data_IF_857158451853
#
_entry.id   IF_857158451853
#
_cell.length_a   1.000
_cell.length_b   1.000
_cell.length_c   1.000
_cell.angle_alpha   90.00
_cell.angle_beta   90.00
_cell.angle_gamma   90.00
#
_symmetry.space_group_name_H-M   'P 1'
#
loop_
_entity.id
_entity.type
_entity.pdbx_description
1 polymer ?
#
# COMPACT_ATOMS: atom_id res chain seq x y z
N UNK A 1 5.68 10.23 -1.05
CA UNK A 1 4.85 9.21 -1.18
C UNK A 1 5.02 8.74 -2.69
N UNK A 2 4.04 8.88 -3.10
CA UNK A 2 3.03 8.75 -4.76
C UNK A 2 4.38 8.82 -6.02
N UNK A 3 5.14 9.37 -5.73
CA UNK A 3 6.10 9.99 -6.68
C UNK A 3 7.39 8.55 -6.54
N UNK A 4 7.73 7.94 -5.17
CA UNK A 4 8.52 7.21 -5.28
C UNK A 4 8.01 5.52 -5.59
N UNK A 5 6.66 5.38 -5.06
CA UNK A 5 6.01 4.25 -5.61
C UNK A 5 5.74 4.14 -7.54
N UNK A 6 5.80 5.23 -8.02
CA UNK A 6 5.45 5.72 -9.62
C UNK A 6 6.83 5.14 -9.87
N UNK A 7 7.68 5.53 -9.22
CA UNK A 7 9.77 5.24 -9.64
C UNK A 7 9.36 3.55 -9.35
N UNK A 8 9.35 3.10 -8.36
CA UNK A 8 9.61 1.76 -8.29
C UNK A 8 8.63 0.72 -9.16
N UNK A 9 7.09 1.43 -9.11
CA UNK A 9 6.49 0.02 -9.98
C UNK A 9 5.42 0.56 -11.08
N UNK A 10 5.83 2.12 -11.80
CA UNK A 10 5.14 2.82 -12.44
C UNK A 10 4.09 2.94 -12.67
N UNK A 11 3.19 2.88 -10.89
CA UNK A 11 1.62 2.89 -10.93
C UNK A 11 1.46 4.84 -10.79
N UNK A 12 0.24 5.19 -11.36
CA UNK A 12 0.08 6.81 -10.94
C UNK A 12 -1.09 6.46 -10.50
N UNK A 13 -0.45 6.09 -8.88
CA UNK A 13 -1.52 6.19 -7.95
C UNK A 13 -1.94 7.52 -6.92
N UNK A 14 -3.07 8.18 -7.40
CA UNK A 14 -3.01 9.68 -6.60
C UNK A 14 -2.86 9.59 -4.89
N UNK A 15 -3.77 8.47 -4.82
CA UNK A 15 -4.05 8.56 -2.85
C UNK A 15 -3.70 6.57 -2.72
N UNK A 16 -3.26 6.35 -1.51
CA UNK A 16 -3.68 5.14 -0.74
C UNK A 16 -5.00 5.33 0.13
N UNK A 17 -5.69 5.00 -1.13
CA UNK A 17 -7.50 5.11 -0.93
C UNK A 17 -7.84 4.07 0.77
N UNK A 18 -8.57 4.63 1.25
CA UNK A 18 -8.80 3.56 2.87
C UNK A 18 -9.46 1.87 2.68
N UNK A 19 -10.07 2.15 1.39
CA UNK A 19 -10.94 0.57 0.87
C UNK A 19 -10.25 0.01 -0.28
N UNK A 20 -9.33 -1.15 -0.48
CA UNK A 20 -8.51 -1.94 -1.44
C UNK A 20 -9.78 -3.18 -1.42
N UNK A 21 -10.00 -3.47 -2.87
CA UNK A 21 -10.57 -5.13 -2.84
C UNK A 21 -9.30 -5.63 -3.97
N UNK A 22 -9.12 -6.82 -3.90
CA UNK A 22 -8.81 -7.51 -4.24
C UNK A 22 -9.73 -9.66 -4.61
N UNK A 23 -8.83 -10.39 -5.34
CA UNK A 23 -9.27 -11.39 -5.20
C UNK A 23 -8.92 -12.34 -4.18
N UNK A 24 -9.19 -13.12 -3.03
CA UNK A 24 -8.88 -13.33 -1.40
C UNK A 24 -7.58 -14.76 -1.36
N UNK A 25 -7.68 -15.42 -2.63
CA UNK A 25 -6.26 -16.32 -3.05
C UNK A 25 -5.23 -15.81 -3.44
N UNK A 26 -5.03 -14.82 -4.68
CA UNK A 26 -3.74 -13.77 -5.12
C UNK A 26 -3.71 -12.70 -3.94
N UNK A 27 -4.72 -12.29 -3.11
CA UNK A 27 -4.48 -11.39 -1.78
C UNK A 27 -3.56 -11.70 -0.83
N UNK A 28 -4.28 -13.07 -0.30
CA UNK A 28 -2.92 -13.91 0.22
C UNK A 28 -1.69 -14.66 0.05
N UNK A 29 -1.64 -14.58 -1.41
CA UNK A 29 -0.11 -14.83 -2.35
C UNK A 29 0.98 -13.74 -1.85
N UNK A 30 0.44 -12.36 -2.15
CA UNK A 30 0.90 -11.42 -1.73
C UNK A 30 2.06 -10.98 -0.13
N UNK A 31 1.89 -12.40 0.60
CA UNK A 31 2.27 -12.51 1.82
C UNK A 31 2.58 -10.91 2.22
N UNK A 32 1.57 -10.42 2.44
CA UNK A 32 1.41 -9.32 3.28
C UNK A 32 1.96 -9.24 4.73
N UNK A 33 2.91 -8.86 5.36
CA UNK A 33 3.76 -9.08 6.90
C UNK A 33 3.51 -7.39 7.83
N UNK A 34 3.66 -6.26 6.72
CA UNK A 34 3.21 -5.25 7.92
C UNK A 34 2.09 -5.17 8.36
N UNK A 35 1.50 -4.74 10.16
CA UNK A 35 0.33 -4.77 10.31
C UNK A 35 -0.02 -3.24 11.04
N UNK A 36 0.88 -2.54 10.67
CA UNK A 36 0.60 -0.66 10.78
C UNK A 36 0.92 -0.06 9.49
N UNK A 37 1.30 0.78 9.47
CA UNK A 37 1.07 1.80 8.78
C UNK A 37 1.49 1.85 7.16
N UNK A 38 2.52 0.35 7.23
CA UNK A 38 2.89 0.10 6.04
C UNK A 38 2.29 -0.70 5.24
N UNK A 39 1.46 -1.39 5.66
CA UNK A 39 0.46 -2.71 5.18
C UNK A 39 -0.30 -2.01 3.87
N UNK A 40 -0.92 -0.68 3.45
CA UNK A 40 -1.37 -0.72 2.56
C UNK A 40 -0.66 0.07 1.66
N UNK A 41 0.49 0.91 1.91
CA UNK A 41 1.66 0.44 0.99
C UNK A 41 2.13 -0.73 0.38
N UNK A 42 2.37 -1.54 1.36
CA UNK A 42 2.83 -3.23 1.00
C UNK A 42 2.21 -3.75 0.00
N UNK A 43 0.72 -3.40 0.14
CA UNK A 43 0.02 -4.22 -0.64
C UNK A 43 0.03 -3.70 -2.25
N UNK A 44 -0.26 -2.65 -2.27
CA UNK A 44 0.11 -2.11 -3.51
C UNK A 44 1.16 -2.30 -4.54
N UNK A 45 2.08 -2.14 -3.59
CA UNK A 45 3.56 -2.76 -4.16
C UNK A 45 4.04 -3.90 -4.61
N UNK A 46 3.78 -5.11 -3.54
CA UNK A 46 3.82 -6.24 -3.68
C UNK A 46 2.64 -6.57 -5.27
N UNK A 47 1.80 -5.92 -5.38
CA UNK A 47 0.42 -6.60 -6.24
C UNK A 47 0.93 -5.63 -7.62
N UNK A 48 2.03 -4.79 -7.69
CA UNK A 48 2.50 -4.31 -8.99
C UNK A 48 3.62 -4.98 -9.34
N UNK A 49 4.37 -5.36 -8.39
CA UNK A 49 5.62 -6.54 -8.41
C UNK A 49 5.46 -7.67 -9.26
N UNK A 50 3.79 -8.38 -8.58
CA UNK A 50 3.34 -9.62 -9.64
C UNK A 50 2.53 -9.22 -10.59
N UNK A 51 2.92 -7.97 -11.07
CA UNK A 51 2.05 -7.87 -12.54
C UNK A 51 0.45 -7.08 -12.61
N UNK A 52 0.06 -7.09 -11.08
CA UNK A 52 -1.43 -7.04 -11.15
C UNK A 52 -2.33 -5.79 -11.66
N UNK A 53 -3.09 -5.54 -12.67
CA UNK A 53 -3.66 -4.35 -13.01
C UNK A 53 -4.50 -3.47 -12.00
N UNK A 54 -3.99 -2.70 -11.48
CA UNK A 54 -4.15 -1.26 -10.63
C UNK A 54 -5.51 -0.19 -10.43
N UNK A 55 -6.29 -0.40 -10.33
CA UNK A 55 -7.26 0.95 -10.45
C UNK A 55 -7.54 1.71 -9.70
N UNK A 56 -7.91 3.10 -9.38
CA UNK A 56 -8.26 4.14 -8.57
C UNK A 56 -9.55 4.36 -9.02
N UNK A 57 -10.33 4.14 -7.96
CA UNK A 57 -11.92 5.02 -8.45
C UNK A 57 -12.48 5.72 -7.33
N UNK A 58 -12.83 7.20 -7.68
CA UNK A 58 -13.39 8.12 -6.98
C UNK A 58 -14.11 7.75 -6.21
N UNK A 59 -14.41 7.17 -4.85
CA UNK A 59 -15.60 7.35 -3.91
C UNK A 59 -16.55 8.46 -3.30
N UNK A 60 -17.27 8.84 -3.68
CA UNK A 60 -18.00 10.40 -2.78
C UNK A 60 -17.76 9.87 -1.23
N UNK A 61 -16.37 10.29 -0.58
CA UNK A 61 -16.54 10.52 0.67
C UNK A 61 -17.05 11.52 1.87
N UNK A 62 -17.63 11.25 2.98
CA UNK A 62 -18.37 12.24 3.66
C UNK A 62 -17.04 13.12 4.30
N UNK A 63 -17.56 14.47 4.65
CA UNK A 63 -16.51 14.81 5.19
C UNK A 63 -15.97 14.61 6.34
N UNK A 64 -14.80 14.19 6.90
CA UNK A 64 -14.58 13.51 8.01
C UNK A 64 -14.64 14.53 9.12
N UNK A 65 -15.08 13.83 10.15
CA UNK A 65 -15.38 14.63 11.35
C UNK A 65 -14.17 14.06 12.19
N UNK A 66 -12.91 15.45 12.79
CA UNK A 66 -11.83 15.01 13.50
C UNK A 66 -10.91 15.29 13.23
N UNK A 67 -9.73 15.28 14.02
CA UNK A 67 -8.38 15.29 14.01
C UNK A 67 -7.69 13.95 13.26
N UNK A 68 -6.32 14.42 12.88
CA UNK A 68 -5.59 13.08 12.06
C UNK A 68 -4.89 12.02 13.28
N UNK A 69 -5.12 11.16 13.11
CA UNK A 69 -5.08 10.48 13.99
C UNK A 69 -3.11 10.02 14.10
N UNK A 70 -2.57 10.37 13.10
CA UNK A 70 -0.90 10.55 12.55
C UNK A 70 -0.09 11.47 12.58
N UNK A 71 -1.04 12.14 12.15
CA UNK A 71 -0.26 14.11 11.56
C UNK A 71 0.20 14.69 13.02
N UNK A 72 -0.89 14.40 14.13
CA UNK A 72 -1.13 15.20 15.77
C UNK A 72 0.21 15.45 16.50
N UNK A 73 1.16 14.10 15.89
CA UNK A 73 2.33 14.07 17.20
C UNK A 73 3.47 13.81 15.84
N UNK A 74 4.84 14.60 15.97
CA UNK A 74 6.36 13.98 15.68
C UNK A 74 6.61 12.97 15.80
N UNK A 75 6.56 11.97 16.68
CA UNK A 75 6.89 10.80 16.70
C UNK A 75 6.03 10.05 15.88
N UNK A 76 4.19 9.77 15.90
CA UNK A 76 3.78 9.63 14.79
C UNK A 76 4.00 9.41 13.44
N UNK A 77 4.39 10.60 13.22
CA UNK A 77 4.84 10.64 11.35
C UNK A 77 6.36 10.84 11.82
N UNK A 78 7.23 9.98 11.91
CA UNK A 78 8.46 9.45 11.88
C UNK A 78 8.35 8.62 11.91
N UNK A 79 7.37 7.32 12.59
CA UNK A 79 7.15 6.76 12.68
C UNK A 79 6.59 5.87 11.44
N UNK A 80 5.51 6.50 10.94
CA UNK A 80 4.62 6.13 9.67
C UNK A 80 5.94 6.27 8.41
N UNK A 81 6.86 7.73 8.54
CA UNK A 81 7.83 7.48 7.64
C UNK A 81 8.79 6.28 7.27
N UNK A 82 9.25 5.99 8.66
CA UNK A 82 9.62 4.77 8.71
C UNK A 82 9.33 3.47 8.28
N UNK A 83 7.96 3.24 8.49
CA UNK A 83 7.44 1.91 8.24
C UNK A 83 7.36 1.66 6.25
N UNK A 84 7.02 3.01 5.99
CA UNK A 84 6.74 3.40 4.40
C UNK A 84 8.17 3.24 3.72
N UNK A 85 9.14 3.84 3.91
CA UNK A 85 10.43 3.47 3.97
C UNK A 85 10.90 2.28 3.89
N UNK A 86 11.22 1.41 4.90
CA UNK A 86 10.90 -0.64 5.29
C UNK A 86 10.18 -0.54 3.93
N UNK A 87 9.08 -0.77 3.11
CA UNK A 87 8.56 -1.27 2.67
C UNK A 87 8.47 -0.88 1.29
N UNK A 88 9.09 0.58 0.89
CA UNK A 88 9.82 0.43 -0.53
C UNK A 88 11.78 0.09 -0.64
N UNK A 89 11.93 -0.55 0.68
CA UNK A 89 13.04 -1.36 0.23
C UNK A 89 13.31 -2.57 0.29
N UNK A 90 11.79 -3.16 0.37
CA UNK A 90 11.52 -4.99 0.08
C UNK A 90 11.60 -5.45 -0.83
N UNK A 91 12.49 -6.31 -1.40
CA UNK A 91 12.65 -6.90 -2.38
C UNK A 91 11.34 -7.48 -3.32
N UNK A 92 11.18 -7.81 -4.84
CA UNK A 92 10.17 -8.26 -4.70
C UNK A 92 9.82 -9.83 -4.12
N UNK A 93 8.06 -10.17 -3.71
CA UNK A 93 8.44 -11.38 -3.20
C UNK A 93 8.81 -12.71 -4.27
N UNK A 94 9.42 -13.20 -3.49
CA UNK A 94 9.51 -14.65 -4.48
C UNK A 94 8.16 -15.13 -4.90
N UNK A 95 8.28 -15.53 -6.54
CA UNK A 95 7.36 -16.01 -6.98
C UNK A 95 6.35 -16.74 -6.29
N UNK A 96 4.89 -16.49 -5.48
CA UNK A 96 4.25 -17.14 -5.41
C UNK A 96 3.49 -18.40 -6.29
N UNK A 97 3.88 -19.33 -6.56
CA UNK A 97 3.06 -20.41 -7.48
C UNK A 97 1.92 -20.25 -8.08
N UNK A 98 2.16 -20.42 -9.22
CA UNK A 98 1.00 -20.66 -10.34
C UNK A 98 0.03 -21.76 -9.55
N UNK A 99 -1.11 -21.32 -9.01
CA UNK A 99 -2.09 -22.43 -8.67
C UNK A 99 -2.71 -22.84 -10.00
N UNK A 100 -2.25 -24.02 -10.87
CA UNK A 100 -2.59 -24.54 -11.59
C UNK A 100 -4.11 -24.93 -11.02
#
# INVERSE_FOLDING_TARGET
LARILRRRTGLRLHDLGPLRAARREPLLALGLTDRRSGYPLQMVVRAADAGWRITEHDVPYLPRTGASKVTGTWRGTWQAVRDMSRVLGEPPAPEGGTLR
#
